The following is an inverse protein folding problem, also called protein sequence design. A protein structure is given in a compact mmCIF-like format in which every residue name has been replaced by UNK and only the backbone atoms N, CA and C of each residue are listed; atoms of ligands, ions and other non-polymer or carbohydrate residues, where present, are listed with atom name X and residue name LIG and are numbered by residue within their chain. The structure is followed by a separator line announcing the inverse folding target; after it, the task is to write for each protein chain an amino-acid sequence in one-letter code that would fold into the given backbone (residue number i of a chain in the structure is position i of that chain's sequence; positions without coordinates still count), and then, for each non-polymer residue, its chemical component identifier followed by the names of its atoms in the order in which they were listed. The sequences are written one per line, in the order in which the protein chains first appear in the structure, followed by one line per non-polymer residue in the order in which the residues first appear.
data_IF_744449379634
#
_entry.id   IF_744449379634
#
_cell.length_a   1.000
_cell.length_b   1.000
_cell.length_c   1.000
_cell.angle_alpha   90.00
_cell.angle_beta   90.00
_cell.angle_gamma   90.00
#
_symmetry.space_group_name_H-M   'P 1'
#
loop_
_entity.id
_entity.type
_entity.pdbx_description
1 polymer ?
#
# COMPACT_ATOMS: atom_id res chain seq x y z
N UNK A 1 -19.53 28.51 -7.85
CA UNK A 1 -18.52 28.62 -8.65
C UNK A 1 -17.10 29.29 -8.03
N UNK A 2 -16.22 28.26 -7.45
CA UNK A 2 -14.63 28.99 -6.67
C UNK A 2 -13.64 28.67 -8.50
N UNK A 3 -13.65 29.60 -8.20
CA UNK A 3 -11.99 29.88 -8.99
C UNK A 3 -10.24 29.58 -8.25
N UNK A 4 -9.78 29.19 -9.35
CA UNK A 4 -8.58 28.95 -8.83
C UNK A 4 -7.33 29.16 -9.61
N UNK A 5 -6.28 29.09 -9.67
CA UNK A 5 -5.10 28.95 -11.34
C UNK A 5 -4.79 27.55 -11.33
N UNK A 6 -4.84 26.51 -10.47
CA UNK A 6 -4.64 25.13 -10.50
C UNK A 6 -5.67 24.52 -9.86
N UNK A 7 -6.12 23.73 -10.16
CA UNK A 7 -6.67 22.64 -9.64
C UNK A 7 -6.13 20.91 -9.78
N UNK A 8 -6.02 20.40 -9.01
CA UNK A 8 -4.74 19.21 -8.54
C UNK A 8 -6.13 18.14 -8.22
N UNK A 9 -6.64 16.70 -8.33
CA UNK A 9 -7.23 15.89 -8.72
C UNK A 9 -6.16 14.80 -8.01
N UNK A 10 -6.87 14.51 -6.87
CA UNK A 10 -6.04 13.04 -6.25
C UNK A 10 -4.77 13.44 -5.14
N UNK A 11 -4.69 13.56 -3.78
CA UNK A 11 -3.98 13.90 -2.79
C UNK A 11 -2.76 12.89 -2.58
N UNK A 12 -2.26 12.24 -3.43
CA UNK A 12 -1.27 11.34 -3.43
C UNK A 12 0.09 12.02 -3.74
N UNK A 13 1.09 11.35 -3.46
CA UNK A 13 2.72 12.24 -3.66
C UNK A 13 2.60 12.62 -5.29
N UNK A 14 2.44 12.39 -6.32
CA UNK A 14 1.88 13.25 -7.24
C UNK A 14 1.43 14.60 -7.23
N UNK A 15 0.28 14.42 -6.10
CA UNK A 15 -0.69 15.05 -6.19
C UNK A 15 -0.69 16.15 -5.25
N UNK A 16 -0.27 15.91 -3.94
CA UNK A 16 0.26 16.86 -2.82
C UNK A 16 1.45 17.13 -3.27
N UNK A 17 2.44 17.03 -3.95
CA UNK A 17 3.65 17.69 -3.76
C UNK A 17 3.27 18.88 -4.97
N UNK A 18 2.63 18.30 -5.74
CA UNK A 18 2.47 19.39 -7.25
C UNK A 18 1.49 20.07 -6.58
N UNK A 19 0.54 20.26 -6.08
CA UNK A 19 0.18 21.21 -5.02
C UNK A 19 0.49 22.58 -3.95
N UNK A 20 1.43 21.59 -3.43
CA UNK A 20 2.45 22.16 -2.76
C UNK A 20 3.25 22.91 -3.18
N UNK A 21 3.84 22.59 -4.36
CA UNK A 21 5.04 23.64 -5.58
C UNK A 21 4.35 24.54 -5.88
N UNK A 22 3.33 24.43 -6.24
CA UNK A 22 2.07 25.64 -6.73
C UNK A 22 1.81 26.38 -6.08
N UNK A 23 1.28 26.06 -4.65
CA UNK A 23 1.03 27.65 -3.45
C UNK A 23 2.62 28.25 -3.31
N UNK A 24 3.47 27.13 -3.24
CA UNK A 24 4.48 28.24 -3.08
C UNK A 24 4.88 29.20 -3.98
N UNK A 25 4.71 28.72 -4.93
CA UNK A 25 5.04 29.87 -6.23
C UNK A 25 3.62 30.92 -6.55
N UNK A 26 2.80 30.43 -5.27
CA UNK A 26 1.51 32.10 -5.12
C UNK A 26 0.57 32.01 -6.03
N UNK A 27 0.04 30.79 -6.51
CA UNK A 27 -0.86 30.01 -7.47
C UNK A 27 -2.14 29.89 -6.43
N UNK A 28 -3.21 30.08 -6.44
CA UNK A 28 -4.65 29.90 -5.96
C UNK A 28 -4.81 28.26 -6.52
N UNK A 29 -4.52 27.44 -5.60
CA UNK A 29 -4.28 25.87 -5.79
C UNK A 29 -5.63 25.09 -4.95
N UNK A 30 -6.28 24.13 -5.62
CA UNK A 30 -7.33 23.27 -5.29
C UNK A 30 -6.44 22.02 -5.37
N UNK A 31 -6.47 21.54 -4.23
CA UNK A 31 -6.59 20.11 -4.05
C UNK A 31 -7.14 19.35 -3.11
N UNK A 32 -8.03 18.07 -4.66
CA UNK A 32 -9.08 17.45 -4.43
C UNK A 32 -8.75 16.07 -3.68
N UNK A 33 -8.87 15.62 -2.58
CA UNK A 33 -8.75 14.01 -2.15
C UNK A 33 -9.82 13.13 -1.67
N UNK A 34 -10.40 12.13 -2.27
CA UNK A 34 -11.73 11.77 -1.60
C UNK A 34 -11.36 11.16 -0.42
N UNK A 35 -10.01 10.44 0.25
CA UNK A 35 -9.76 9.51 1.14
C UNK A 35 -9.54 10.43 1.92
N UNK A 36 -7.67 9.97 2.04
CA UNK A 36 -6.67 11.06 2.67
C UNK A 36 -5.19 11.31 1.94
N UNK A 37 -5.03 12.46 2.61
CA UNK A 37 -3.60 13.33 2.02
C UNK A 37 -2.48 12.11 2.13
N UNK A 38 -1.47 12.04 1.40
CA UNK A 38 -0.95 11.68 1.31
C UNK A 38 -0.51 9.75 0.41
N UNK A 39 -2.04 9.45 -0.12
CA UNK A 39 -2.66 8.61 -1.07
C UNK A 39 -2.25 7.58 -0.61
N UNK A 40 -1.76 6.46 -1.41
CA UNK A 40 -1.56 5.31 -1.36
C UNK A 40 -0.17 5.00 -0.46
N UNK A 41 0.99 5.74 -1.31
CA UNK A 41 2.17 5.74 -0.66
C UNK A 41 1.91 5.60 1.34
N UNK A 42 1.60 6.95 1.35
CA UNK A 42 1.65 7.12 3.20
C UNK A 42 0.55 6.28 3.80
N UNK A 43 -0.66 6.11 3.10
CA UNK A 43 -1.43 5.10 4.01
C UNK A 43 -1.84 3.48 4.20
N UNK A 44 -1.20 3.35 2.79
CA UNK A 44 -1.69 2.05 1.84
C UNK A 44 -0.25 1.38 1.48
N UNK A 45 0.83 1.67 1.50
CA UNK A 45 1.84 1.32 0.72
C UNK A 45 2.91 1.58 0.93
N UNK A 46 4.12 2.38 0.92
CA UNK A 46 5.66 2.97 1.07
C UNK A 46 5.82 2.54 2.45
N UNK A 47 5.00 4.14 3.74
CA UNK A 47 4.98 4.24 4.37
C UNK A 47 5.18 3.25 5.90
N UNK A 48 3.41 2.70 6.13
CA UNK A 48 3.58 1.57 6.09
C UNK A 48 4.25 0.26 6.46
N UNK A 49 4.57 -0.13 4.89
CA UNK A 49 5.14 -1.21 4.34
C UNK A 49 6.51 -1.44 5.06
N UNK A 50 7.19 0.34 4.93
CA UNK A 50 8.65 -0.02 4.84
C UNK A 50 8.70 0.42 7.30
N UNK A 51 7.75 0.29 7.89
CA UNK A 51 7.85 0.72 9.09
C UNK A 51 7.48 -0.81 9.42
N UNK A 52 6.85 -1.63 8.43
CA UNK A 52 6.70 -2.89 9.45
C UNK A 52 8.16 -3.78 9.25
N UNK A 53 8.69 -3.47 8.10
CA UNK A 53 9.82 -4.40 7.87
C UNK A 53 11.22 -3.81 8.36
N UNK A 54 11.42 -2.83 9.13
CA UNK A 54 12.14 -2.18 9.86
C UNK A 54 11.81 -2.54 11.03
N UNK A 55 10.29 -2.78 11.53
CA UNK A 55 10.41 -3.53 13.05
C UNK A 55 11.22 -5.53 12.55
N UNK A 56 10.59 -6.01 12.07
CA UNK A 56 10.97 -7.11 11.91
C UNK A 56 12.49 -7.33 11.39
N UNK A 57 13.16 -5.79 10.81
CA UNK A 57 14.67 -5.92 11.01
C UNK A 57 15.47 -5.73 12.43
N UNK A 58 14.54 -5.23 13.28
CA UNK A 58 15.06 -5.46 14.47
C UNK A 58 14.86 -6.64 15.41
N UNK A 59 13.91 -7.34 15.26
CA UNK A 59 13.17 -8.61 15.52
C UNK A 59 14.09 -9.37 15.22
N UNK A 60 14.67 -9.99 13.79
CA UNK A 60 15.75 -10.23 13.37
C UNK A 60 17.35 -10.04 14.17
N UNK A 61 17.61 -9.15 13.98
CA UNK A 61 18.87 -8.20 14.30
C UNK A 61 18.98 -9.17 16.20
N UNK A 62 17.92 -8.86 16.52
CA UNK A 62 18.00 -9.23 18.05
C UNK A 62 17.79 -11.04 18.26
N UNK A 63 17.14 -11.37 17.20
CA UNK A 63 17.12 -12.84 17.00
C UNK A 63 18.59 -13.68 16.92
N UNK A 64 19.48 -12.58 16.23
CA UNK A 64 20.75 -13.33 15.62
C UNK A 64 21.92 -12.22 16.33
N UNK A 65 21.35 -11.89 16.89
CA UNK A 65 22.58 -10.45 17.34
C UNK A 65 23.90 -11.94 18.35
N UNK A 66 23.69 -12.40 18.75
CA UNK A 66 25.10 -13.42 18.81
C UNK A 66 25.95 -13.48 18.07
N UNK A 67 25.66 -13.69 16.61
CA UNK A 67 26.79 -13.61 15.61
C UNK A 67 27.55 -12.33 15.65
N UNK A 68 27.22 -11.47 16.27
CA UNK A 68 27.83 -9.90 16.46
C UNK A 68 28.23 -9.54 17.82
N UNK A 69 28.42 -10.56 18.75
CA UNK A 69 28.45 -10.23 20.13
C UNK A 69 27.92 -9.56 20.83
N UNK A 70 26.33 -9.71 20.60
CA UNK A 70 25.13 -9.20 21.19
C UNK A 70 24.58 -10.34 21.74
N UNK A 71 23.89 -10.30 22.78
CA UNK A 71 23.44 -11.60 23.37
C UNK A 71 22.09 -10.71 23.76
N UNK A 72 20.72 -11.50 24.04
CA UNK A 72 19.61 -10.90 23.54
C UNK A 72 18.74 -11.82 24.48
N UNK A 73 17.98 -11.96 25.40
CA UNK A 73 17.60 -13.38 25.98
C UNK A 73 16.03 -13.32 26.16
N UNK A 74 14.86 -14.27 25.69
CA UNK A 74 13.58 -13.84 25.39
C UNK A 74 12.84 -12.85 24.52
N UNK A 75 13.63 -12.56 22.94
CA UNK A 75 13.53 -12.24 22.38
C UNK A 75 11.79 -12.68 21.52
N UNK A 76 10.98 -11.64 21.91
CA UNK A 76 9.90 -11.54 21.08
C UNK A 76 9.49 -10.70 20.19
N UNK A 77 8.19 -10.89 19.19
CA UNK A 77 7.67 -9.93 18.60
C UNK A 77 5.82 -9.70 18.83
N UNK A 78 5.70 -8.51 19.50
CA UNK A 78 4.28 -8.23 19.33
C UNK A 78 3.72 -7.30 18.01
N UNK A 79 2.69 -8.65 17.03
CA UNK A 79 2.25 -7.60 16.03
C UNK A 79 1.35 -6.57 16.09
N UNK A 80 0.45 -6.93 16.71
CA UNK A 80 -0.58 -5.90 17.44
C UNK A 80 0.54 -4.24 17.41
N UNK A 81 1.59 -4.27 18.43
CA UNK A 81 2.08 -2.94 18.88
C UNK A 81 3.12 -2.88 17.32
N UNK A 82 3.35 -3.68 16.72
CA UNK A 82 3.99 -3.12 15.35
C UNK A 82 3.21 -2.43 14.73
N UNK A 83 1.97 -2.70 14.35
CA UNK A 83 0.86 -2.44 13.43
C UNK A 83 0.38 -0.95 14.30
N UNK A 84 0.53 -1.32 15.86
CA UNK A 84 -0.02 0.47 16.36
C UNK A 84 0.97 1.52 16.23
N UNK A 85 2.30 0.78 15.92
CA UNK A 85 3.29 1.97 16.05
C UNK A 85 3.35 2.14 14.59
N UNK A 86 2.90 1.28 13.66
CA UNK A 86 3.11 1.78 12.08
C UNK A 86 2.13 2.80 11.90
N UNK A 87 0.34 3.20 12.41
CA UNK A 87 0.20 3.29 12.33
C UNK A 87 -0.31 4.84 12.74
N UNK A 88 0.63 5.48 14.21
CA UNK A 88 1.43 6.37 14.61
C UNK A 88 2.15 6.78 13.70
N UNK A 89 2.82 5.90 12.95
CA UNK A 89 4.21 6.89 11.81
C UNK A 89 3.47 7.20 10.72
N UNK A 90 2.30 6.70 10.06
CA UNK A 90 1.44 7.02 9.43
C UNK A 90 0.71 8.34 9.85
N UNK A 91 0.15 8.37 10.41
CA UNK A 91 -0.88 9.73 11.46
C UNK A 91 0.00 10.92 11.22
N UNK A 92 1.19 10.69 11.44
CA UNK A 92 2.63 11.82 12.01
C UNK A 92 2.49 12.49 10.27
N UNK A 93 3.06 11.61 9.49
CA UNK A 93 3.11 12.60 8.36
C UNK A 93 1.77 12.42 7.42
N UNK A 94 0.93 11.91 7.46
CA UNK A 94 -0.45 12.74 6.61
C UNK A 94 -0.61 14.08 7.54
N UNK A 95 -0.21 14.28 8.52
CA UNK A 95 -0.67 15.48 9.23
C UNK A 95 0.29 16.01 8.47
N UNK A 96 1.72 16.04 8.47
CA UNK A 96 2.67 17.26 7.77
C UNK A 96 2.23 17.13 6.40
N UNK A 97 1.20 16.23 5.89
CA UNK A 97 1.28 16.99 4.36
C UNK A 97 0.06 17.91 4.85
N UNK A 98 -0.62 17.89 5.49
CA UNK A 98 -2.05 18.90 5.44
C UNK A 98 -1.43 20.05 6.01
N UNK A 99 -0.53 19.67 7.08
CA UNK A 99 0.08 21.32 7.33
C UNK A 99 1.19 21.94 6.37
N UNK A 100 1.91 21.29 5.63
CA UNK A 100 2.41 21.86 4.36
C UNK A 100 1.28 22.31 2.99
N UNK A 101 0.58 21.89 3.03
CA UNK A 101 -1.10 22.37 2.24
C UNK A 101 -1.28 23.74 2.74
N UNK A 102 -1.69 23.34 4.07
CA UNK A 102 -2.31 25.05 4.86
C UNK A 102 -0.75 25.85 4.84
N UNK A 103 0.43 25.37 5.19
CA UNK A 103 1.41 26.69 5.25
C UNK A 103 1.54 26.84 3.84
N UNK A 104 0.96 27.06 2.56
CA UNK A 104 1.48 26.84 0.91
C UNK A 104 -0.01 27.49 0.42
N UNK A 105 -0.74 27.64 1.53
CA UNK A 105 -2.22 28.44 0.99
C UNK A 105 -3.00 27.44 -0.11
N UNK A 106 -2.49 26.06 -0.18
CA UNK A 106 -3.43 24.75 -0.84
C UNK A 106 -4.45 25.15 -0.19
N UNK A 107 -6.04 24.89 -1.31
CA UNK A 107 -7.23 24.45 -0.43
C UNK A 107 -7.31 23.35 -0.85
N UNK A 108 -7.61 22.23 0.55
CA UNK A 108 -8.04 21.24 -0.17
C UNK A 108 -9.11 20.99 0.46
N UNK A 109 -9.68 20.03 -1.09
CA UNK A 109 -11.02 19.67 -0.70
C UNK A 109 -11.20 18.20 -0.12
N UNK A 110 -11.89 18.07 0.91
CA UNK A 110 -12.37 16.24 1.59
C UNK A 110 -13.18 15.69 0.26
N UNK A 111 -13.05 15.61 -1.14
CA UNK A 111 -14.24 15.06 -1.89
C UNK A 111 -13.54 14.25 -3.14
N UNK A 112 -14.48 14.01 -3.75
CA UNK A 112 -14.30 12.96 -5.45
C UNK A 112 -14.25 14.07 -5.66
N UNK A 113 -13.30 14.47 -6.75
CA UNK A 113 -13.22 14.79 -7.83
C UNK A 113 -13.90 14.61 -9.37
N UNK A 114 -14.61 14.95 -9.88
CA UNK A 114 -15.50 14.95 -11.43
C UNK A 114 -15.15 15.88 -12.14
N UNK A 115 -14.70 15.78 -13.21
CA UNK A 115 -14.56 16.48 -14.29
C UNK A 115 -15.59 16.74 -14.65
N UNK A 116 -16.75 18.03 -15.16
CA UNK A 116 -17.39 18.62 -15.56
C UNK A 116 -17.30 18.91 -17.23
N UNK A 117 -15.83 19.34 -17.35
CA UNK A 117 -16.13 19.85 -18.65
C UNK A 117 -14.71 21.30 -18.93
N UNK A 118 -14.94 21.85 -20.18
CA UNK A 118 -13.94 23.08 -20.18
C UNK A 118 -15.00 24.10 -20.52
N UNK A 119 -14.77 25.01 -20.03
CA UNK A 119 -15.59 26.40 -20.73
C UNK A 119 -14.65 27.53 -21.31
N UNK A 120 -14.79 27.66 -22.41
CA UNK A 120 -13.31 28.70 -22.26
C UNK A 120 -12.05 28.04 -22.82
N UNK A 121 -11.12 28.46 -21.97
CA UNK A 121 -10.32 28.38 -21.37
C UNK A 121 -10.13 27.36 -20.08
N UNK A 122 -11.36 27.41 -19.10
CA UNK A 122 -10.75 27.02 -17.85
C UNK A 122 -11.79 25.49 -18.15
N UNK A 123 -11.25 24.72 -17.58
CA UNK A 123 -11.61 23.44 -16.85
C UNK A 123 -12.61 23.71 -15.46
N UNK A 124 -13.67 22.83 -15.77
CA UNK A 124 -14.56 22.78 -14.37
C UNK A 124 -14.86 21.42 -13.80
N UNK A 125 -14.47 21.76 -12.30
CA UNK A 125 -14.47 20.22 -11.50
C UNK A 125 -15.73 20.27 -10.98
N UNK A 126 -16.55 19.07 -10.35
CA UNK A 126 -17.03 19.26 -9.04
C UNK A 126 -16.65 18.41 -8.15
N UNK A 127 -16.66 19.23 -6.89
CA UNK A 127 -16.07 18.54 -5.75
C UNK A 127 -16.87 18.76 -4.19
N UNK A 128 -17.60 18.04 -3.63
CA UNK A 128 -18.25 18.13 -2.27
C UNK A 128 -18.90 18.83 -2.47
N UNK A 129 -20.07 18.90 -3.42
CA UNK A 129 -20.89 19.71 -4.07
C UNK A 129 -20.99 21.01 -4.46
N UNK A 130 -19.79 21.42 -4.39
CA UNK A 130 -19.09 22.72 -4.84
C UNK A 130 -18.45 22.74 -6.73
N UNK A 131 -18.85 23.73 -7.05
CA UNK A 131 -17.76 23.71 -8.56
C UNK A 131 -16.86 24.61 -8.93
N UNK A 132 -15.80 24.28 -8.95
CA UNK A 132 -14.14 24.57 -8.82
C UNK A 132 -13.90 25.01 -10.18
N UNK A 133 -13.14 26.05 -10.97
CA UNK A 133 -12.29 26.11 -12.13
C UNK A 133 -11.08 26.91 -12.32
N UNK A 134 -10.56 26.08 -12.95
CA UNK A 134 -9.47 27.05 -13.52
C UNK A 134 -8.74 26.55 -14.75
N UNK A 135 -7.75 27.61 -15.35
CA UNK A 135 -7.24 27.15 -16.86
C UNK A 135 -6.02 26.37 -16.21
N UNK A 136 -5.77 25.15 -15.80
CA UNK A 136 -4.82 24.53 -15.42
C UNK A 136 -5.56 23.57 -14.66
N UNK A 137 -5.77 21.81 -15.16
CA UNK A 137 -5.67 20.88 -14.16
C UNK A 137 -5.06 19.64 -14.10
N UNK A 138 -4.72 19.30 -13.04
CA UNK A 138 -3.46 18.22 -12.96
C UNK A 138 -4.24 16.75 -12.26
N UNK A 139 -4.52 15.91 -13.11
CA UNK A 139 -4.68 14.23 -12.67
C UNK A 139 -3.73 13.58 -12.24
N UNK A 140 -3.77 13.54 -10.99
CA UNK A 140 -3.08 12.38 -9.85
C UNK A 140 -3.76 11.43 -9.53
N UNK A 141 -4.85 10.76 -9.87
CA UNK A 141 -5.83 9.89 -9.23
C UNK A 141 -5.29 9.04 -8.73
N UNK A 142 -4.04 8.48 -9.13
CA UNK A 142 -3.44 7.35 -8.67
C UNK A 142 -4.04 5.98 -9.15
N UNK A 143 -3.92 4.91 -8.27
CA UNK A 143 -4.38 3.04 -8.67
C UNK A 143 -4.83 2.12 -7.48
N UNK A 144 -5.31 1.64 -8.44
CA UNK A 144 -5.90 0.65 -7.17
C UNK A 144 -5.22 -0.82 -7.40
N UNK A 145 -5.38 -1.78 -6.37
CA UNK A 145 -5.37 -2.88 -6.58
C UNK A 145 -5.80 -3.87 -7.33
N UNK A 146 -5.43 -4.65 -8.35
CA UNK A 146 -6.11 -5.29 -9.38
C UNK A 146 -6.03 -6.85 -8.40
N UNK A 147 -7.58 -7.09 -8.63
CA UNK A 147 -8.23 -8.01 -8.45
C UNK A 147 -8.46 -9.21 -9.76
N UNK A 148 -7.28 -10.17 -9.29
CA UNK A 148 -7.32 -11.15 -10.67
C UNK A 148 -8.71 -12.11 -10.80
N UNK A 149 -9.26 -12.11 -12.04
CA UNK A 149 -10.45 -13.14 -11.97
C UNK A 149 -10.57 -14.46 -11.71
N UNK A 150 -9.83 -14.74 -10.07
CA UNK A 150 -9.80 -16.56 -10.10
C UNK A 150 -10.87 -16.45 -9.14
N UNK A 151 -11.51 -17.52 -9.32
CA UNK A 151 -12.88 -18.26 -8.90
C UNK A 151 -12.68 -17.81 -7.26
N UNK A 152 -13.51 -17.58 -6.43
CA UNK A 152 -13.06 -17.43 -4.99
C UNK A 152 -12.60 -16.11 -4.69
N UNK A 153 -12.18 -15.49 -5.37
CA UNK A 153 -11.28 -14.47 -4.89
C UNK A 153 -12.48 -13.31 -4.17
N UNK A 154 -12.86 -12.94 -5.28
CA UNK A 154 -14.06 -11.53 -5.31
C UNK A 154 -15.04 -12.02 -3.82
N UNK A 155 -15.47 -13.47 -3.51
CA UNK A 155 -16.22 -13.96 -1.99
C UNK A 155 -14.88 -14.23 -0.95
N UNK A 156 -14.00 -14.52 -1.57
CA UNK A 156 -12.75 -14.63 0.08
C UNK A 156 -12.47 -12.89 0.08
N UNK A 157 -12.40 -11.84 -0.70
CA UNK A 157 -12.71 -10.32 -0.29
C UNK A 157 -13.65 -10.18 0.68
N UNK A 158 -15.07 -10.16 0.04
CA UNK A 158 -16.30 -9.88 0.63
C UNK A 158 -16.28 -10.64 2.08
N UNK A 159 -15.83 -12.43 2.55
CA UNK A 159 -15.86 -12.37 4.13
C UNK A 159 -14.31 -12.15 4.82
N UNK A 160 -13.49 -11.52 3.72
CA UNK A 160 -12.45 -11.40 4.53
C UNK A 160 -10.83 -12.23 4.64
N UNK A 161 -11.32 -13.24 4.05
CA UNK A 161 -10.31 -14.24 3.85
C UNK A 161 -9.20 -13.81 3.14
N UNK A 162 -9.38 -13.10 2.14
CA UNK A 162 -8.50 -12.87 1.02
C UNK A 162 -8.80 -11.00 1.39
N UNK A 163 -7.19 -10.78 1.25
CA UNK A 163 -7.05 -9.55 1.63
C UNK A 163 -5.91 -9.20 0.44
N UNK A 164 -6.65 -7.66 -0.11
CA UNK A 164 -5.20 -6.90 -0.65
C UNK A 164 -4.23 -6.26 0.30
N UNK A 165 -3.34 -5.60 0.10
CA UNK A 165 -2.33 -4.98 0.60
C UNK A 165 -2.87 -3.97 2.03
N UNK A 166 -3.82 -3.39 1.36
CA UNK A 166 -4.55 -2.27 2.04
C UNK A 166 -5.07 -3.32 3.33
N UNK A 167 -6.01 -4.17 3.44
CA UNK A 167 -6.56 -4.91 4.79
C UNK A 167 -5.22 -5.59 5.17
N UNK A 168 -4.13 -6.15 4.85
CA UNK A 168 -2.85 -7.15 5.42
C UNK A 168 -2.31 -5.87 5.59
N UNK A 169 -1.94 -4.83 5.79
CA UNK A 169 -1.11 -3.87 6.70
C UNK A 169 -1.60 -3.75 7.80
N UNK A 170 -3.21 -3.45 7.63
CA UNK A 170 -4.04 -3.44 8.92
C UNK A 170 -4.59 -4.58 9.84
N UNK A 171 -4.34 -5.88 9.13
CA UNK A 171 -4.14 -7.00 10.01
C UNK A 171 -3.87 -6.92 11.73
N UNK A 172 -4.23 -6.94 12.33
CA UNK A 172 -3.26 -6.95 14.28
C UNK A 172 -3.24 -8.05 14.40
N UNK A 173 -3.78 -9.43 14.28
CA UNK A 173 -3.11 -10.65 14.42
C UNK A 173 -2.49 -10.73 13.27
N UNK A 174 -1.60 -12.20 14.21
CA UNK A 174 -0.27 -12.62 13.42
C UNK A 174 -0.73 -13.66 12.77
N UNK A 175 -1.18 -13.79 11.12
CA UNK A 175 -1.73 -15.60 11.29
C UNK A 175 -0.80 -16.53 11.05
N UNK A 176 -0.31 -17.79 11.12
CA UNK A 176 0.00 -18.79 11.27
C UNK A 176 0.48 -19.38 9.86
N UNK A 177 -0.19 -18.82 8.41
CA UNK A 177 0.36 -19.33 7.66
C UNK A 177 -0.37 -18.16 6.31
N UNK A 178 0.37 -17.97 5.87
CA UNK A 178 -0.63 -16.56 4.50
C UNK A 178 -0.14 -17.37 3.47
N UNK A 179 -0.52 -17.10 2.48
CA UNK A 179 -0.82 -17.27 0.78
C UNK A 179 -0.77 -15.81 0.17
N UNK A 180 0.53 -15.98 -0.61
CA UNK A 180 0.82 -14.46 -1.41
C UNK A 180 0.42 -14.90 -2.73
N UNK A 181 -0.63 -14.18 -3.35
CA UNK A 181 -1.20 -14.81 -4.80
C UNK A 181 -0.53 -13.02 -5.86
N UNK A 182 0.96 -13.55 -6.44
CA UNK A 182 1.42 -12.72 -7.39
C UNK A 182 3.08 -12.37 -6.80
N UNK A 183 4.00 -12.57 -7.22
CA UNK A 183 5.43 -12.43 -6.36
C UNK A 183 5.60 -11.32 -7.22
N UNK A 184 4.88 -10.23 -7.32
CA UNK A 184 4.95 -8.99 -7.47
C UNK A 184 5.64 -7.86 -6.09
N UNK A 185 6.37 -6.48 -6.32
CA UNK A 185 6.96 -6.13 -5.01
C UNK A 185 6.18 -6.27 -3.94
N UNK A 186 5.03 -5.41 -3.71
CA UNK A 186 4.13 -5.19 -2.66
C UNK A 186 4.16 -6.80 -2.06
N UNK A 187 3.32 -7.69 -3.08
CA UNK A 187 3.40 -9.30 -2.44
C UNK A 187 4.63 -9.72 -1.78
N UNK A 188 5.79 -9.21 -1.85
CA UNK A 188 7.15 -9.72 -1.72
C UNK A 188 7.59 -9.26 -0.74
N UNK A 189 7.23 -8.07 -0.24
CA UNK A 189 7.41 -7.21 1.15
C UNK A 189 6.84 -7.50 1.87
N UNK A 190 5.46 -7.96 1.80
CA UNK A 190 4.55 -8.31 2.71
C UNK A 190 4.87 -10.10 3.18
N UNK A 191 5.37 -10.68 1.97
CA UNK A 191 6.19 -12.19 2.49
C UNK A 191 7.20 -11.48 2.87
N UNK A 192 7.81 -10.87 3.53
CA UNK A 192 9.28 -11.06 3.84
C UNK A 192 8.94 -10.53 5.38
N UNK A 193 7.90 -9.52 5.86
CA UNK A 193 7.42 -8.60 6.91
C UNK A 193 7.30 -10.04 7.82
N UNK A 194 5.68 -11.08 7.02
CA UNK A 194 5.22 -12.03 7.88
C UNK A 194 6.03 -13.29 8.35
N UNK A 195 6.65 -13.39 7.11
CA UNK A 195 8.26 -14.71 7.50
C UNK A 195 9.03 -14.35 8.43
N UNK A 196 9.29 -13.23 8.23
CA UNK A 196 10.50 -12.66 9.61
C UNK A 196 9.98 -12.50 11.05
N UNK A 197 8.71 -12.53 10.74
CA UNK A 197 7.69 -12.75 12.83
C UNK A 197 8.30 -14.40 12.73
N UNK A 198 7.73 -14.90 11.75
CA UNK A 198 7.64 -16.20 12.56
C UNK A 198 6.05 -17.14 11.28
N UNK A 199 5.81 -16.57 10.35
CA UNK A 199 3.93 -16.56 9.73
C UNK A 199 4.87 -17.86 8.67
N UNK A 200 4.29 -19.01 8.31
CA UNK A 200 4.53 -19.62 7.43
C UNK A 200 3.73 -18.94 6.29
N UNK A 201 4.82 -18.49 5.11
CA UNK A 201 4.20 -18.11 3.88
C UNK A 201 4.92 -18.78 2.53
N UNK A 202 3.95 -18.53 2.08
CA UNK A 202 3.84 -19.33 0.61
C UNK A 202 3.49 -18.39 -0.38
N UNK A 203 4.36 -17.83 -1.31
CA UNK A 203 4.28 -17.12 -2.73
C UNK A 203 4.21 -17.74 -4.15
N UNK A 204 2.71 -17.25 -4.65
CA UNK A 204 2.36 -18.05 -6.07
C UNK A 204 2.86 -16.95 -6.96
N UNK A 205 3.43 -16.98 -8.01
CA UNK A 205 3.03 -16.83 -9.22
C UNK A 205 3.52 -17.52 -10.36
N UNK A 206 3.00 -16.92 -11.38
CA UNK A 206 2.17 -17.13 -12.68
C UNK A 206 3.49 -17.24 -13.87
N UNK A 207 4.20 -16.05 -13.41
CA UNK A 207 5.66 -15.46 -14.21
C UNK A 207 6.78 -16.64 -14.13
N UNK A 208 8.04 -16.74 -14.73
CA UNK A 208 8.98 -17.31 -14.58
C UNK A 208 9.89 -17.00 -13.34
N UNK A 209 9.25 -15.57 -13.19
CA UNK A 209 10.52 -15.08 -12.07
C UNK A 209 9.19 -14.35 -11.52
N UNK A 210 10.07 -14.59 -9.95
CA UNK A 210 9.36 -13.50 -8.85
C UNK A 210 10.24 -11.72 -9.13
N UNK A 211 9.02 -10.86 -8.67
CA UNK A 211 10.50 -9.76 -8.70
C UNK A 211 10.11 -8.97 -9.94
N UNK A 212 9.79 -9.75 -10.85
CA UNK A 212 9.51 -8.53 -12.36
C UNK A 212 11.09 -9.18 -13.05
N UNK A 213 11.60 -7.27 -13.34
CA UNK A 213 12.72 -7.24 -13.81
C UNK A 213 13.55 -7.01 -13.00
N UNK A 214 13.26 -7.31 -11.58
CA UNK A 214 14.44 -7.40 -10.89
C UNK A 214 15.61 -8.26 -11.19
N UNK A 215 17.10 -7.08 -10.90
CA UNK A 215 18.78 -8.00 -10.91
C UNK A 215 18.61 -9.25 -10.11
N UNK A 216 18.76 -10.34 -11.06
CA UNK A 216 19.00 -12.10 -10.37
C UNK A 216 19.89 -11.91 -9.10
N UNK A 217 21.06 -11.24 -8.87
CA UNK A 217 21.63 -11.43 -7.55
C UNK A 217 20.72 -10.73 -6.32
N UNK A 218 19.99 -9.38 -6.56
CA UNK A 218 19.29 -9.16 -5.53
C UNK A 218 18.28 -10.09 -5.62
N UNK A 219 17.72 -10.51 -6.78
CA UNK A 219 16.80 -11.63 -6.15
C UNK A 219 16.88 -12.97 -5.15
N UNK A 220 18.07 -13.46 -5.61
CA UNK A 220 19.33 -14.49 -5.06
C UNK A 220 19.30 -14.11 -2.97
N UNK A 221 19.34 -13.07 -3.01
CA UNK A 221 19.33 -12.25 -1.70
C UNK A 221 18.07 -12.17 -1.10
N UNK A 222 17.29 -11.86 -1.57
CA UNK A 222 15.40 -12.20 -1.10
C UNK A 222 14.89 -13.50 -0.61
N UNK A 223 15.48 -14.42 -2.47
CA UNK A 223 14.83 -15.83 -1.88
C UNK A 223 15.76 -16.65 -1.09
N UNK A 224 17.09 -16.39 -0.60
CA UNK A 224 17.67 -17.40 0.49
C UNK A 224 16.86 -17.04 1.70
N UNK A 225 16.52 -16.49 2.21
CA UNK A 225 16.06 -15.88 3.84
C UNK A 225 14.89 -16.29 3.86
N UNK A 226 13.33 -16.44 3.22
CA UNK A 226 12.71 -15.93 3.46
C UNK A 226 11.11 -17.05 3.72
N UNK A 227 11.20 -17.04 2.09
CA UNK A 227 9.64 -17.99 2.11
C UNK A 227 9.74 -19.16 1.38
N UNK A 228 8.87 -20.01 1.48
CA UNK A 228 8.91 -21.23 0.13
C UNK A 228 8.31 -20.46 -0.79
N UNK A 229 8.75 -20.53 -2.18
CA UNK A 229 8.60 -19.93 -3.65
C UNK A 229 8.14 -21.60 -4.32
N UNK A 230 6.68 -21.25 -5.09
CA UNK A 230 6.31 -22.18 -5.98
C UNK A 230 5.98 -21.39 -7.68
N UNK A 231 6.41 -21.90 -8.80
CA UNK A 231 5.94 -21.46 -9.68
C UNK A 231 5.11 -22.20 -10.42
N UNK A 232 3.68 -21.65 -10.67
CA UNK A 232 3.14 -22.37 -11.35
C UNK A 232 2.25 -21.98 -12.43
N UNK A 233 3.07 -22.73 -13.71
CA UNK A 233 2.41 -22.38 -15.07
C UNK A 233 0.80 -22.22 -15.82
N UNK A 234 0.07 -22.43 -14.88
CA UNK A 234 -1.02 -22.80 -15.33
C UNK A 234 -2.66 -22.24 -14.40
N UNK A 235 -3.42 -21.93 -14.82
CA UNK A 235 -4.58 -21.10 -13.99
C UNK A 235 -4.98 -22.25 -13.10
N UNK A 236 -5.36 -23.22 -14.11
CA UNK A 236 -5.72 -24.95 -12.95
C UNK A 236 -4.97 -25.57 -12.03
N UNK A 237 -3.44 -25.64 -11.90
CA UNK A 237 -2.76 -25.73 -10.89
C UNK A 237 -3.23 -25.06 -9.86
N UNK A 238 -2.90 -23.65 -9.98
CA UNK A 238 -3.90 -22.29 -8.73
C UNK A 238 -5.11 -22.56 -8.46
N UNK A 239 -5.95 -23.52 -8.88
CA UNK A 239 -7.05 -23.47 -8.69
C UNK A 239 -6.55 -24.68 -7.30
N UNK A 240 -6.26 -25.98 -7.92
CA UNK A 240 -5.64 -26.96 -7.41
C UNK A 240 -5.40 -27.11 -5.93
N UNK A 241 -3.86 -25.68 -5.81
CA UNK A 241 -3.78 -25.42 -4.66
C UNK A 241 -4.29 -24.59 -3.79
N UNK A 242 -5.25 -23.53 -4.23
CA UNK A 242 -5.88 -22.44 -3.48
C UNK A 242 -6.80 -23.66 -2.63
N UNK A 243 -7.69 -24.91 -3.68
CA UNK A 243 -8.44 -26.15 -3.13
C UNK A 243 -7.88 -26.49 -2.02
N UNK A 244 -6.26 -27.33 -2.19
CA UNK A 244 -5.87 -27.59 -1.46
C UNK A 244 -5.81 -27.07 0.22
N UNK A 245 -5.00 -25.59 0.12
CA UNK A 245 -5.58 -24.72 0.48
C UNK A 245 -6.38 -23.93 1.88
N UNK A 246 -7.39 -24.35 1.25
CA UNK A 246 -9.15 -24.39 1.69
C UNK A 246 -9.11 -25.15 2.13
N UNK A 247 -9.07 -26.61 1.75
CA UNK A 247 -9.10 -27.90 2.66
C UNK A 247 -8.77 -28.02 3.96
N UNK A 248 -7.27 -27.43 4.07
CA UNK A 248 -6.40 -27.22 5.50
C UNK A 248 -7.18 -26.21 6.05
N UNK A 249 -7.97 -25.77 5.85
CA UNK A 249 -8.72 -24.91 6.78
C UNK A 249 -9.98 -24.92 6.43
N UNK A 250 -10.85 -25.82 7.27
CA UNK A 250 -12.31 -26.28 7.42
C UNK A 250 -13.10 -25.31 7.84
N UNK A 251 -12.79 -24.10 7.82
CA UNK A 251 -14.10 -23.25 8.19
C UNK A 251 -14.00 -22.30 7.25
N UNK A 252 -13.58 -22.22 5.90
CA UNK A 252 -13.31 -21.83 4.64
C UNK A 252 -15.20 -21.71 4.43
N UNK A 253 -15.46 -20.69 4.11
CA UNK A 253 -17.35 -20.91 3.71
C UNK A 253 -17.63 -21.59 2.16
#
# INVERSE_FOLDING_TARGET
MQEFDLIVIGGGPGGYLCAERAGKAGLRTALIEKRALGGTCLNEGCIPTKSLLYCAKQYQAALHGAEYGVTAQNVSIDHAQVVARKNGVVKTLVRGVGAAMKAHGVTVFAAEGRILGKTGERFEVAAGGETLSAPRLVLASGSSAVIPPIPGVREGLASGFVMTNRELLSLSEQPESLVCIGGGVIGLEMACYFASIGTKVTVIEMMPKIAGSTDPASLLVLMRRLFTWRQIPKMLELKELLLAAITEHPDWP
#
